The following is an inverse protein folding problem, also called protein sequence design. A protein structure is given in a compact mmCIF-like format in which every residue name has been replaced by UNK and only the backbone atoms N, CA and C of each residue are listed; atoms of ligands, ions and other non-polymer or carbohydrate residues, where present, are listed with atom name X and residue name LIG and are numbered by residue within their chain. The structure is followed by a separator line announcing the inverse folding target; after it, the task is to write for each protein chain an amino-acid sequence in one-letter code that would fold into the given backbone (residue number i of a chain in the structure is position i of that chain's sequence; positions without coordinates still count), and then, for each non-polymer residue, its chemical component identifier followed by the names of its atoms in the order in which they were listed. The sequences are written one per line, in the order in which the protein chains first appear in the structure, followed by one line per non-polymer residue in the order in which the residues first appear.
data_IF_576128264180
#
_entry.id   IF_576128264180
#
_cell.length_a   1.000
_cell.length_b   1.000
_cell.length_c   1.000
_cell.angle_alpha   90.00
_cell.angle_beta   90.00
_cell.angle_gamma   90.00
#
_symmetry.space_group_name_H-M   'P 1'
#
loop_
_entity.id
_entity.type
_entity.pdbx_description
1 polymer ?
#
# COMPACT_ATOMS: atom_id res chain seq x y z
N UNK A 1 -2.32 -23.96 -20.21
CA UNK A 1 -2.08 -22.36 -20.29
C UNK A 1 -0.13 -22.61 -19.64
N UNK A 2 0.30 -21.54 -19.94
CA UNK A 2 1.63 -21.28 -19.35
C UNK A 2 1.71 -20.74 -18.82
N UNK A 3 0.83 -19.75 -17.80
CA UNK A 3 0.72 -18.80 -16.86
C UNK A 3 0.09 -19.73 -15.76
N UNK A 4 0.69 -20.04 -14.53
CA UNK A 4 0.45 -20.35 -13.54
C UNK A 4 -0.45 -19.42 -12.31
N UNK A 5 -0.44 -18.62 -12.28
CA UNK A 5 -0.03 -17.77 -11.33
C UNK A 5 -0.71 -15.90 -11.51
N UNK A 6 -1.29 -15.65 -10.69
CA UNK A 6 -1.75 -13.82 -11.26
C UNK A 6 -0.88 -13.08 -9.90
N UNK A 7 -0.11 -12.08 -9.97
CA UNK A 7 0.21 -11.44 -8.68
C UNK A 7 0.08 -9.65 -8.82
N UNK A 8 -0.93 -9.59 -7.85
CA UNK A 8 -1.66 -7.88 -7.51
C UNK A 8 -0.51 -7.32 -7.28
N UNK A 9 -0.62 -5.63 -7.41
CA UNK A 9 -0.90 -4.77 -6.57
C UNK A 9 -1.55 -4.64 -5.84
N UNK A 10 -1.51 -3.74 -4.82
CA UNK A 10 -2.73 -3.34 -3.67
C UNK A 10 -2.94 -2.11 -4.43
N UNK A 11 -2.27 -0.80 -4.37
CA UNK A 11 -2.69 0.01 -4.30
C UNK A 11 -3.11 0.89 -6.29
N UNK A 12 -4.08 1.43 -6.29
CA UNK A 12 -4.04 1.82 -8.03
C UNK A 12 -4.13 0.01 -8.59
N UNK A 13 -4.79 -0.76 -7.83
CA UNK A 13 -4.98 -2.17 -8.71
C UNK A 13 -6.18 -2.47 -7.95
N UNK A 14 -5.83 -3.19 -6.95
CA UNK A 14 -7.09 -4.01 -6.29
C UNK A 14 -7.88 -2.71 -5.47
N UNK A 15 -7.06 -2.11 -5.09
CA UNK A 15 -7.57 -0.79 -4.37
C UNK A 15 -7.64 0.71 -5.15
N UNK A 16 -8.97 0.91 -5.19
CA UNK A 16 -8.81 2.63 -6.04
C UNK A 16 -8.95 3.48 -4.91
N UNK A 17 -8.11 4.38 -5.44
CA UNK A 17 -8.21 5.90 -4.81
C UNK A 17 -9.07 7.18 -5.53
N UNK A 18 -10.42 6.39 -6.36
CA UNK A 18 -10.94 7.06 -6.55
C UNK A 18 -12.08 7.97 -6.02
N UNK A 19 -11.66 7.86 -4.18
CA UNK A 19 -12.36 9.01 -3.76
C UNK A 19 -11.08 9.74 -2.77
N UNK A 20 -10.04 9.81 -3.26
CA UNK A 20 -8.96 10.73 -3.62
C UNK A 20 -8.18 11.19 -3.86
N UNK A 21 -8.96 12.53 -4.94
CA UNK A 21 -8.16 13.30 -5.93
C UNK A 21 -7.11 13.75 -5.55
N UNK A 22 -6.44 14.60 -4.65
CA UNK A 22 -6.11 14.99 -4.04
C UNK A 22 -4.20 13.95 -4.16
N UNK A 23 -4.28 12.40 -4.30
CA UNK A 23 -3.57 11.72 -3.61
C UNK A 23 -2.22 11.70 -4.81
N UNK A 24 -2.60 11.64 -6.28
CA UNK A 24 -1.57 11.46 -7.03
C UNK A 24 -0.60 13.13 -7.15
N UNK A 25 -1.35 14.07 -6.65
CA UNK A 25 -0.23 15.99 -6.52
C UNK A 25 0.28 15.83 -4.92
N UNK A 26 0.19 14.90 -3.91
CA UNK A 26 0.59 15.14 -2.64
C UNK A 26 1.47 13.58 -2.60
N UNK A 27 1.65 11.96 -3.51
CA UNK A 27 2.92 11.72 -3.85
C UNK A 27 3.77 12.09 -4.96
N UNK A 28 3.50 12.86 -5.67
CA UNK A 28 4.73 13.82 -6.31
C UNK A 28 5.11 14.63 -5.68
N UNK A 29 4.75 15.50 -4.67
CA UNK A 29 5.45 16.44 -3.98
C UNK A 29 6.50 15.25 -2.68
N UNK A 30 5.68 14.33 -2.21
CA UNK A 30 6.60 13.80 -1.33
C UNK A 30 7.45 13.05 -2.41
N UNK A 31 7.36 12.54 -3.46
CA UNK A 31 8.50 11.53 -4.18
C UNK A 31 9.91 13.00 -4.51
N UNK A 32 9.24 14.24 -4.98
CA UNK A 32 10.52 15.44 -5.20
C UNK A 32 11.12 16.15 -3.92
N UNK A 33 10.60 15.67 -2.87
CA UNK A 33 10.80 16.43 -1.61
C UNK A 33 11.84 15.12 -1.08
N UNK A 34 13.27 15.15 -0.76
CA UNK A 34 14.73 14.10 -0.62
C UNK A 34 14.08 13.92 0.87
N UNK A 35 13.81 14.79 1.89
CA UNK A 35 12.94 14.23 3.39
C UNK A 35 12.02 13.31 3.14
N UNK A 36 10.65 13.67 2.68
CA UNK A 36 9.89 13.14 2.55
C UNK A 36 9.75 11.70 1.85
N UNK A 37 10.55 11.78 0.79
CA UNK A 37 11.10 10.51 -0.24
C UNK A 37 11.82 9.25 0.42
N UNK A 38 12.88 10.12 0.88
CA UNK A 38 12.93 9.33 2.10
C UNK A 38 12.14 8.29 3.33
N UNK A 39 11.86 8.84 3.84
CA UNK A 39 10.44 9.00 4.83
C UNK A 39 9.59 7.80 3.90
N UNK A 40 9.56 8.22 2.97
CA UNK A 40 8.62 7.03 2.25
C UNK A 40 9.02 6.40 2.13
N UNK A 41 10.21 5.92 1.42
CA UNK A 41 11.00 4.57 1.48
C UNK A 41 11.20 3.86 2.82
N UNK A 42 11.71 4.38 3.44
CA UNK A 42 11.62 4.03 4.83
C UNK A 42 10.48 3.33 5.62
N UNK A 43 9.30 4.06 5.24
CA UNK A 43 8.09 3.64 5.49
C UNK A 43 7.83 2.50 4.62
N UNK A 44 7.61 2.07 3.76
CA UNK A 44 7.53 0.78 2.37
C UNK A 44 8.53 -0.01 3.14
N UNK A 45 9.80 0.14 3.92
CA UNK A 45 10.74 -1.05 3.85
C UNK A 45 10.39 -1.53 5.48
N UNK A 46 9.55 -0.77 6.20
CA UNK A 46 9.33 -1.05 7.44
C UNK A 46 10.38 -0.87 8.80
N UNK A 47 10.95 0.35 8.20
CA UNK A 47 12.26 0.76 9.18
C UNK A 47 11.78 1.82 10.00
N UNK A 48 10.65 2.73 9.46
CA UNK A 48 9.67 3.40 10.32
C UNK A 48 7.97 2.80 10.49
N UNK A 49 6.75 3.53 11.03
CA UNK A 49 5.66 3.72 10.96
C UNK A 49 5.02 5.05 10.36
N UNK A 50 3.63 4.83 9.83
CA UNK A 50 2.94 5.92 9.80
C UNK A 50 2.94 7.12 10.66
N UNK A 51 3.31 6.95 11.86
CA UNK A 51 2.76 7.78 13.08
C UNK A 51 4.01 8.63 13.31
N UNK A 52 5.43 7.44 13.02
CA UNK A 52 7.00 7.74 13.15
C UNK A 52 7.59 9.11 12.03
N UNK A 53 6.79 9.54 10.80
CA UNK A 53 6.81 10.33 10.13
C UNK A 53 5.29 11.11 9.56
N UNK A 54 4.86 11.34 10.46
CA UNK A 54 3.96 12.00 10.58
C UNK A 54 3.79 13.76 9.89
N UNK A 55 4.83 14.46 11.48
CA UNK A 55 5.35 15.52 11.46
C UNK A 55 6.31 16.01 9.98
N UNK A 56 7.13 14.78 8.62
CA UNK A 56 7.59 14.80 7.96
C UNK A 56 6.57 15.36 6.96
N UNK A 57 5.62 14.47 7.02
CA UNK A 57 4.69 15.02 5.82
C UNK A 57 3.55 16.13 5.98
N UNK A 58 3.32 16.53 7.36
CA UNK A 58 2.77 17.24 7.89
C UNK A 58 3.44 19.06 7.59
N UNK A 59 4.86 18.97 7.60
CA UNK A 59 5.92 19.97 7.43
C UNK A 59 5.92 20.04 6.06
N UNK A 60 5.84 18.85 5.21
CA UNK A 60 5.73 19.41 3.36
C UNK A 60 4.51 19.58 3.27
N UNK A 61 3.71 19.88 3.73
CA UNK A 61 1.85 20.29 3.53
C UNK A 61 1.71 21.87 3.58
N UNK A 62 2.65 22.00 4.86
CA UNK A 62 2.17 23.61 5.54
C UNK A 62 3.01 24.71 4.14
N UNK A 63 3.59 24.33 3.24
CA UNK A 63 3.71 24.89 1.94
C UNK A 63 2.74 24.97 0.72
N UNK A 64 1.77 23.81 1.32
CA UNK A 64 0.58 23.79 -0.12
C UNK A 64 -1.06 24.17 0.84
N UNK A 65 -1.09 24.89 1.24
CA UNK A 65 -2.40 25.12 1.96
C UNK A 65 -3.69 24.35 1.77
N UNK A 66 -3.66 24.56 0.19
CA UNK A 66 -5.06 24.29 -0.84
C UNK A 66 -4.98 22.63 -0.53
N UNK A 67 -3.93 21.77 -0.44
CA UNK A 67 -3.34 20.32 -1.00
C UNK A 67 -3.93 20.42 0.99
N UNK A 68 -2.79 20.79 1.73
CA UNK A 68 -3.19 20.85 3.59
C UNK A 68 -4.45 20.41 3.69
N UNK A 69 -5.20 21.23 2.89
CA UNK A 69 -7.14 21.88 3.54
C UNK A 69 -8.01 20.01 2.87
N UNK A 70 -7.60 19.45 1.60
CA UNK A 70 -8.06 18.56 0.95
C UNK A 70 -7.58 17.25 1.54
N UNK A 71 -6.07 16.80 2.18
CA UNK A 71 -5.81 16.24 2.48
C UNK A 71 -6.54 15.86 4.08
N UNK A 72 -5.98 16.62 5.01
CA UNK A 72 -6.98 16.64 5.94
C UNK A 72 -8.16 16.53 5.96
N UNK A 73 -9.52 17.35 5.38
CA UNK A 73 -10.30 16.44 5.44
C UNK A 73 -10.29 15.26 4.92
N UNK A 74 -9.64 14.28 4.07
CA UNK A 74 -9.95 12.88 3.85
C UNK A 74 -8.34 11.86 5.06
N UNK A 75 -8.53 12.71 6.25
CA UNK A 75 -7.39 12.36 7.41
C UNK A 75 -8.86 11.16 8.12
N UNK A 76 -8.35 10.21 8.64
CA UNK A 76 -9.47 9.11 9.57
C UNK A 76 -9.11 9.17 10.74
N UNK A 77 -7.54 9.64 10.73
CA UNK A 77 -7.25 9.96 12.63
C UNK A 77 -6.36 11.02 12.18
N UNK A 78 -5.16 11.07 13.44
CA UNK A 78 -4.59 12.45 13.59
C UNK A 78 -3.52 11.98 12.82
N UNK A 79 -3.02 11.49 11.89
CA UNK A 79 -1.61 10.94 11.31
C UNK A 79 -2.43 11.15 9.30
N UNK A 80 -1.62 12.28 8.56
CA UNK A 80 -1.41 12.11 7.51
C UNK A 80 -1.74 11.29 6.58
N UNK A 81 -1.07 10.02 6.33
CA UNK A 81 -0.87 9.04 5.96
C UNK A 81 -2.27 8.24 6.38
N UNK A 82 -3.04 8.46 7.22
CA UNK A 82 -4.40 7.70 7.25
C UNK A 82 -5.92 8.33 6.68
N UNK A 83 -5.48 9.20 5.48
CA UNK A 83 -5.63 9.25 4.13
C UNK A 83 -6.10 7.85 3.18
N UNK A 84 -4.99 6.97 3.59
CA UNK A 84 -5.25 6.07 2.78
C UNK A 84 -5.95 5.01 2.78
N UNK A 85 -7.04 4.84 4.35
CA UNK A 85 -8.04 4.46 4.90
C UNK A 85 -9.47 4.49 4.43
N UNK A 86 -9.17 5.56 2.98
CA UNK A 86 -10.22 5.95 1.77
C UNK A 86 -10.22 5.31 1.26
N UNK A 87 -8.92 4.74 0.44
CA UNK A 87 -8.81 3.40 -0.28
C UNK A 87 -10.19 2.14 -0.29
N UNK A 88 -10.84 2.24 -1.72
CA UNK A 88 -12.01 1.22 -1.90
C UNK A 88 -11.55 0.20 -2.50
N UNK A 89 -12.33 -1.26 -2.71
CA UNK A 89 -11.96 -2.05 -3.48
C UNK A 89 -12.35 -1.63 -4.77
N UNK A 90 -11.72 -1.71 -5.84
CA UNK A 90 -12.09 -1.87 -7.28
C UNK A 90 -12.91 -3.04 -7.65
N UNK A 91 -14.37 -2.20 -8.28
CA UNK A 91 -15.17 -3.07 -8.17
C UNK A 91 -14.54 -4.11 -9.41
N UNK A 92 -14.36 -3.78 -10.70
CA UNK A 92 -14.06 -4.64 -12.11
C UNK A 92 -12.99 -5.89 -10.74
N UNK A 93 -11.99 -5.91 -10.53
CA UNK A 93 -11.28 -6.53 -9.35
C UNK A 93 -11.93 -7.33 -8.43
N UNK A 94 -13.00 -6.84 -7.92
CA UNK A 94 -13.80 -7.63 -6.95
C UNK A 94 -14.26 -8.95 -8.25
N UNK A 95 -14.65 -8.63 -8.90
CA UNK A 95 -15.19 -9.96 -9.58
C UNK A 95 -14.24 -10.74 -10.29
N UNK A 96 -13.24 -9.74 -10.48
CA UNK A 96 -12.21 -10.49 -11.08
C UNK A 96 -11.39 -12.13 -10.71
N UNK A 97 -10.67 -11.40 -9.46
CA UNK A 97 -10.08 -12.10 -8.75
C UNK A 97 -10.88 -13.72 -8.18
N UNK A 98 -11.97 -13.43 -7.88
CA UNK A 98 -13.24 -14.94 -8.14
C UNK A 98 -12.63 -15.84 -8.96
N UNK A 99 -12.84 -15.35 -10.34
CA UNK A 99 -13.05 -15.69 -11.72
C UNK A 99 -11.47 -16.37 -11.96
N UNK A 100 -10.36 -15.71 -11.89
CA UNK A 100 -8.90 -16.07 -12.16
C UNK A 100 -8.63 -17.05 -11.05
N UNK A 101 -9.35 -17.25 -9.78
CA UNK A 101 -8.93 -18.27 -8.98
C UNK A 101 -9.85 -19.54 -9.29
N UNK A 102 -10.88 -19.36 -9.37
CA UNK A 102 -11.74 -20.33 -10.03
C UNK A 102 -11.64 -20.96 -11.42
N UNK A 103 -10.84 -20.24 -12.28
CA UNK A 103 -10.12 -21.15 -13.63
C UNK A 103 -8.93 -21.87 -13.17
N UNK A 104 -8.47 -21.96 -12.19
CA UNK A 104 -7.05 -22.71 -11.61
C UNK A 104 -6.03 -21.96 -11.71
N UNK A 105 -5.90 -20.29 -11.25
CA UNK A 105 -4.78 -19.82 -11.15
C UNK A 105 -4.74 -19.75 -9.38
N UNK A 106 -3.06 -19.66 -9.27
CA UNK A 106 -2.87 -18.83 -8.18
C UNK A 106 -3.16 -17.27 -7.87
N UNK A 107 -2.96 -16.62 -6.78
CA UNK A 107 -3.48 -15.68 -6.92
C UNK A 107 -2.35 -14.83 -5.62
N UNK A 108 -1.58 -14.10 -5.89
CA UNK A 108 -0.94 -13.42 -4.95
C UNK A 108 -1.07 -11.83 -4.97
N UNK A 109 -0.55 -11.20 -3.64
CA UNK A 109 -0.45 -9.61 -3.64
C UNK A 109 1.07 -9.33 -3.54
N UNK A 110 1.22 -8.24 -4.07
CA UNK A 110 2.77 -7.85 -4.08
C UNK A 110 2.94 -6.48 -3.66
N UNK A 111 2.72 -5.81 -2.39
CA UNK A 111 2.64 -4.52 -2.60
C UNK A 111 3.64 -3.31 -1.51
N UNK A 112 3.75 -2.13 -1.98
CA UNK A 112 4.35 -1.58 -1.47
C UNK A 112 3.57 -1.00 -0.14
N UNK A 113 3.92 -1.36 1.15
CA UNK A 113 2.84 -1.28 2.17
C UNK A 113 3.67 -0.61 3.56
N UNK A 114 2.90 0.02 4.32
CA UNK A 114 3.65 0.66 5.55
C UNK A 114 2.80 0.18 6.86
N UNK A 115 3.87 0.07 7.71
CA UNK A 115 3.03 -0.51 9.21
C UNK A 115 2.70 0.94 9.81
N UNK A 116 1.05 0.82 10.72
CA UNK A 116 -0.03 1.98 11.31
C UNK A 116 0.91 2.31 12.04
N UNK A 117 1.46 1.52 13.20
CA UNK A 117 2.25 1.93 14.49
C UNK A 117 3.58 0.99 14.56
N UNK A 118 3.80 0.75 16.12
CA UNK A 118 5.39 0.58 16.66
C UNK A 118 5.07 -0.95 16.73
N UNK A 119 3.67 -1.36 16.97
CA UNK A 119 3.52 -2.85 17.43
C UNK A 119 3.58 -3.37 16.31
N UNK A 120 3.22 -3.55 14.90
CA UNK A 120 3.75 -3.54 13.48
C UNK A 120 2.95 -4.91 13.30
N UNK A 121 1.58 -4.86 13.49
CA UNK A 121 0.77 -5.91 13.98
C UNK A 121 -0.21 -5.80 12.49
N UNK A 122 -0.50 -4.28 12.19
CA UNK A 122 -1.52 -3.81 11.26
C UNK A 122 -0.53 -3.17 10.07
N UNK A 123 -0.54 -3.64 9.02
CA UNK A 123 -0.50 -3.50 7.36
C UNK A 123 -1.72 -2.12 7.21
N UNK A 124 -1.53 -0.98 6.24
CA UNK A 124 -2.21 0.02 5.99
C UNK A 124 -3.06 -1.32 4.70
N UNK A 125 -4.41 -0.96 5.13
CA UNK A 125 -5.40 -1.76 3.93
C UNK A 125 -5.68 -3.01 3.35
N UNK A 126 -5.22 -4.37 4.43
CA UNK A 126 -5.22 -5.87 3.95
C UNK A 126 -5.66 -6.67 4.79
N UNK A 127 -6.85 -6.28 5.47
CA UNK A 127 -7.37 -6.94 6.59
C UNK A 127 -8.25 -7.99 6.31
N UNK A 128 -8.87 -8.11 5.18
CA UNK A 128 -9.61 -8.94 4.33
C UNK A 128 -8.53 -9.47 3.30
N UNK A 129 -7.46 -9.15 2.90
CA UNK A 129 -6.88 -9.60 1.95
C UNK A 129 -6.04 -10.70 1.88
N UNK A 130 -5.70 -11.03 2.97
CA UNK A 130 -5.63 -12.39 3.42
C UNK A 130 -5.88 -13.41 3.21
N UNK A 131 -7.58 -12.93 2.74
CA UNK A 131 -8.32 -14.18 3.28
C UNK A 131 -8.58 -14.76 1.95
N UNK A 132 -8.46 -13.68 0.72
CA UNK A 132 -8.58 -14.01 -0.65
C UNK A 132 -7.33 -14.37 -1.10
N UNK A 133 -6.34 -14.39 -1.17
CA UNK A 133 -5.00 -14.79 -2.32
C UNK A 133 -4.39 -15.66 -0.88
N UNK A 134 -3.79 -16.64 -2.04
CA UNK A 134 -2.60 -17.78 -1.82
C UNK A 134 -1.74 -17.22 -0.83
N UNK A 135 -0.95 -15.80 -1.43
CA UNK A 135 0.15 -15.60 -0.62
C UNK A 135 -0.45 -13.62 -0.54
N UNK A 136 0.60 -13.17 0.61
CA UNK A 136 0.56 -11.64 0.64
C UNK A 136 1.77 -10.92 0.80
N UNK A 137 2.68 -10.68 0.20
CA UNK A 137 3.69 -9.99 0.22
C UNK A 137 3.37 -8.46 0.58
N UNK A 138 3.99 -7.95 1.61
CA UNK A 138 4.46 -6.67 2.48
C UNK A 138 5.58 -6.34 2.39
N UNK A 139 6.06 -5.27 1.51
CA UNK A 139 7.24 -5.08 1.72
C UNK A 139 7.91 -4.32 3.03
N UNK A 140 6.90 -3.86 3.94
CA UNK A 140 7.48 -3.45 5.32
C UNK A 140 7.33 -4.71 6.08
N UNK A 141 7.32 -5.66 5.59
CA UNK A 141 7.56 -6.94 6.37
C UNK A 141 8.65 -7.63 6.02
N UNK A 142 8.92 -7.83 4.75
CA UNK A 142 10.32 -8.21 3.98
C UNK A 142 11.34 -7.35 3.91
N UNK A 143 11.49 -5.92 4.20
CA UNK A 143 12.52 -4.81 4.84
C UNK A 143 12.99 -4.67 3.33
N UNK A 144 12.12 -5.09 1.88
CA UNK A 144 12.54 -4.97 0.66
C UNK A 144 11.35 -4.38 0.03
N UNK A 145 11.50 -3.78 -0.94
CA UNK A 145 10.25 -2.71 -1.58
C UNK A 145 10.26 -3.07 -3.48
N UNK A 146 9.14 -3.01 -4.13
CA UNK A 146 8.94 -2.77 -5.39
C UNK A 146 10.08 -1.35 -5.50
N UNK A 147 10.65 -1.16 -6.81
CA UNK A 147 11.22 -1.90 -7.94
C UNK A 147 12.55 -3.00 -7.78
N UNK A 148 12.75 -3.15 -6.29
CA UNK A 148 14.48 -4.28 -5.82
C UNK A 148 14.04 -5.38 -6.11
N UNK A 149 14.86 -5.67 -7.11
CA UNK A 149 15.17 -7.37 -7.76
C UNK A 149 14.48 -8.37 -6.52
N UNK A 150 14.98 -8.27 -5.15
CA UNK A 150 14.83 -9.10 -3.94
C UNK A 150 13.71 -9.39 -3.68
N UNK A 151 12.73 -8.28 -3.91
CA UNK A 151 11.20 -8.27 -3.63
C UNK A 151 10.37 -9.30 -4.45
N UNK A 152 11.32 -10.32 -5.59
CA UNK A 152 10.37 -10.45 -6.98
C UNK A 152 11.20 -12.25 -6.29
N UNK A 153 12.05 -12.55 -5.24
CA UNK A 153 12.61 -14.08 -5.29
C UNK A 153 12.62 -14.10 -3.96
N UNK A 154 11.00 -13.53 -3.26
CA UNK A 154 11.05 -13.60 -2.01
C UNK A 154 9.94 -14.95 -2.34
N UNK A 155 10.50 -16.47 -1.38
CA UNK A 155 9.68 -17.87 -1.09
C UNK A 155 8.81 -17.50 -0.36
N UNK A 156 7.49 -17.65 -0.80
CA UNK A 156 6.38 -17.88 0.16
C UNK A 156 5.86 -19.64 0.14
N UNK A 157 6.25 -20.15 1.10
CA UNK A 157 5.40 -21.57 0.94
C UNK A 157 3.90 -21.43 1.81
N UNK A 158 3.44 -22.08 0.19
CA UNK A 158 2.01 -22.24 0.36
C UNK A 158 1.23 -22.96 1.45
N UNK A 159 0.69 -23.00 2.15
CA UNK A 159 -0.05 -24.09 2.88
C UNK A 159 -0.68 -25.22 2.29
N UNK A 160 -0.65 -26.64 2.60
CA UNK A 160 -1.44 -27.47 1.82
C UNK A 160 -2.81 -27.26 1.54
N UNK A 161 -3.14 -27.56 0.08
CA UNK A 161 -4.28 -27.51 -0.11
C UNK A 161 -5.21 -28.60 0.42
#
# INVERSE_FOLDING_TARGET
MPYKAVIFDMGGVLMSYAKMPYIVKFYELAKNDAVASKAWIDLEKGITTVKDNNDIFASLLDNYPELKEEVQKGMTSSCILSIFDNMVEDPNFAVAVPNIRKAGFRTAILTNNAFRDEQRKRSVKLEKAIEMHDAVVESCREGIRKPEKEIYLVNYTLPPT
#
